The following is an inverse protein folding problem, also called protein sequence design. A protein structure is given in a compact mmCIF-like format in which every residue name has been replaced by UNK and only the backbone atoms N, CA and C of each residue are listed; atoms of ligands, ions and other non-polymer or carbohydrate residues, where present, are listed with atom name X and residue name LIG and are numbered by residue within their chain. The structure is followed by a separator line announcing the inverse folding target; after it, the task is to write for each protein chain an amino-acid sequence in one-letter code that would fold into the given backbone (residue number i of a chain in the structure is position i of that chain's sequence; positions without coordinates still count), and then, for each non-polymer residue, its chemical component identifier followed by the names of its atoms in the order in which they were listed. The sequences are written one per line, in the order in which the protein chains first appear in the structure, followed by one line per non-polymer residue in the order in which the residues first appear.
data_IF_113942496825
#
_entry.id   IF_113942496825
#
_cell.length_a   1.000
_cell.length_b   1.000
_cell.length_c   1.000
_cell.angle_alpha   90.00
_cell.angle_beta   90.00
_cell.angle_gamma   90.00
#
_symmetry.space_group_name_H-M   'P 1'
#
loop_
_entity.id
_entity.type
_entity.pdbx_description
1 polymer ?
#
# COMPACT_ATOMS: atom_id res chain seq x y z
N UNK A 1 -8.33 8.93 -23.24
CA UNK A 1 -8.82 10.21 -22.33
C UNK A 1 -10.02 9.16 -21.22
N UNK A 2 -10.86 8.82 -21.90
CA UNK A 2 -11.73 7.79 -21.34
C UNK A 2 -11.47 7.23 -19.91
N UNK A 3 -10.69 6.35 -20.02
CA UNK A 3 -10.51 5.70 -18.59
C UNK A 3 -9.83 6.76 -17.11
N UNK A 4 -9.12 7.48 -17.23
CA UNK A 4 -8.48 8.89 -16.47
C UNK A 4 -9.75 9.29 -15.78
N UNK A 5 -10.70 9.78 -16.86
CA UNK A 5 -12.43 10.16 -16.29
C UNK A 5 -12.63 9.03 -14.88
N UNK A 6 -12.77 7.84 -15.78
CA UNK A 6 -13.20 7.07 -14.82
C UNK A 6 -12.87 6.80 -13.63
N UNK A 7 -11.70 6.60 -13.16
CA UNK A 7 -10.94 6.38 -12.21
C UNK A 7 -10.80 7.44 -11.31
N UNK A 8 -10.61 8.58 -11.90
CA UNK A 8 -10.80 10.30 -11.21
C UNK A 8 -12.09 10.15 -10.50
N UNK A 9 -13.13 9.52 -11.36
CA UNK A 9 -14.26 10.56 -10.50
C UNK A 9 -14.23 9.10 -9.72
N UNK A 10 -13.93 7.66 -9.83
CA UNK A 10 -14.20 6.96 -8.27
C UNK A 10 -12.89 7.32 -7.19
N UNK A 11 -11.88 7.73 -7.54
CA UNK A 11 -10.83 8.52 -6.48
C UNK A 11 -11.67 9.43 -5.96
N UNK A 12 -11.99 10.57 -6.13
CA UNK A 12 -13.06 11.58 -5.81
C UNK A 12 -14.75 10.85 -4.79
N UNK A 13 -15.05 10.01 -5.39
CA UNK A 13 -16.29 9.72 -4.87
C UNK A 13 -15.45 8.49 -3.65
N UNK A 14 -14.48 8.00 -3.43
CA UNK A 14 -13.72 7.55 -2.13
C UNK A 14 -13.15 8.67 -1.42
N UNK A 15 -12.70 9.82 -2.15
CA UNK A 15 -12.40 10.68 -0.95
C UNK A 15 -13.82 11.67 -0.31
N UNK A 16 -14.86 11.89 -1.38
CA UNK A 16 -16.21 12.39 -0.80
C UNK A 16 -16.53 11.74 0.43
N UNK A 17 -16.68 10.04 0.55
CA UNK A 17 -16.97 9.22 1.21
C UNK A 17 -16.35 9.27 2.51
N UNK A 18 -14.88 9.77 2.31
CA UNK A 18 -14.42 9.51 3.59
C UNK A 18 -14.04 11.25 4.17
N UNK A 19 -14.70 11.82 3.90
CA UNK A 19 -14.74 13.70 4.37
C UNK A 19 -13.86 14.33 3.61
N UNK A 20 -13.22 13.83 2.24
CA UNK A 20 -12.14 14.32 1.95
C UNK A 20 -10.97 13.58 1.88
N UNK A 21 -10.62 12.75 3.17
CA UNK A 21 -9.50 12.09 3.38
C UNK A 21 -9.39 11.13 2.31
N UNK A 22 -8.14 11.35 1.28
CA UNK A 22 -7.84 10.86 0.63
C UNK A 22 -5.84 10.59 0.32
N UNK A 23 -5.58 9.74 0.72
CA UNK A 23 -3.63 9.83 0.37
C UNK A 23 -3.30 9.67 -0.99
N UNK A 24 -3.78 9.98 -2.03
CA UNK A 24 -3.72 10.19 -2.89
C UNK A 24 -4.09 11.02 -3.60
N UNK A 25 -3.52 12.11 -4.32
CA UNK A 25 -4.48 13.17 -5.28
C UNK A 25 -5.67 12.45 -6.44
N UNK A 26 -7.13 12.82 -5.99
CA UNK A 26 -7.57 12.07 -7.64
C UNK A 26 -7.42 12.14 -8.88
N UNK A 27 -6.71 13.51 -9.50
CA UNK A 27 -6.43 13.72 -10.51
C UNK A 27 -4.89 12.91 -10.79
N UNK A 28 -4.41 12.32 -9.66
CA UNK A 28 -3.02 11.86 -9.74
C UNK A 28 -1.91 13.39 -10.16
N UNK A 29 -2.04 13.96 -10.76
CA UNK A 29 -1.11 15.06 -11.88
C UNK A 29 -0.91 16.14 -10.35
N UNK A 30 -0.03 16.58 -10.20
CA UNK A 30 0.45 18.28 -9.57
C UNK A 30 1.20 18.92 -10.47
N UNK A 31 1.29 19.94 -10.41
CA UNK A 31 2.71 20.79 -10.00
C UNK A 31 2.86 21.06 -8.82
N UNK A 32 3.95 20.80 -8.12
CA UNK A 32 4.20 20.60 -6.57
C UNK A 32 5.08 21.76 -6.33
N UNK A 33 4.50 22.32 -5.08
CA UNK A 33 4.52 23.30 -4.51
C UNK A 33 5.90 23.24 -3.51
N UNK A 34 5.88 24.23 -2.22
CA UNK A 34 7.10 23.95 -1.49
C UNK A 34 7.03 22.94 -0.58
N UNK A 35 5.12 22.36 -0.52
CA UNK A 35 4.74 21.22 0.69
C UNK A 35 5.28 20.03 -0.05
N UNK A 36 5.16 19.94 -0.73
CA UNK A 36 5.79 18.50 -1.47
C UNK A 36 6.93 18.02 -1.62
N UNK A 37 7.07 17.16 -1.00
CA UNK A 37 8.51 16.27 -1.24
C UNK A 37 8.85 15.29 -2.26
N UNK A 38 10.05 15.14 -2.84
CA UNK A 38 9.89 14.49 -4.07
C UNK A 38 10.34 13.19 -3.46
N UNK A 39 9.47 11.74 -4.11
CA UNK A 39 9.52 10.33 -3.34
C UNK A 39 11.25 10.03 -3.24
N UNK A 40 11.53 9.92 -4.64
CA UNK A 40 12.79 9.77 -4.23
C UNK A 40 14.14 9.94 -3.47
N UNK A 41 13.51 11.36 -2.71
CA UNK A 41 14.39 11.77 -1.43
C UNK A 41 14.65 10.73 -0.60
N UNK A 42 13.56 10.00 -0.34
CA UNK A 42 13.00 8.36 0.79
C UNK A 42 14.06 7.59 0.49
N UNK A 43 14.44 7.50 -1.03
CA UNK A 43 15.62 6.30 -1.33
C UNK A 43 17.33 6.72 -0.82
N UNK A 44 17.22 8.21 -0.46
CA UNK A 44 18.68 8.99 -0.47
C UNK A 44 19.34 8.84 0.54
N UNK A 45 20.45 7.65 0.40
CA UNK A 45 21.36 7.83 1.82
C UNK A 45 21.93 8.88 2.48
N UNK A 46 21.79 8.91 3.55
CA UNK A 46 22.10 7.84 4.56
C UNK A 46 20.14 7.78 5.39
N UNK A 47 19.18 8.01 3.94
CA UNK A 47 18.01 7.36 4.56
C UNK A 47 16.98 8.36 5.29
N UNK A 48 17.67 9.92 5.47
CA UNK A 48 17.44 10.55 6.62
C UNK A 48 15.94 11.10 6.74
N UNK A 49 15.06 11.41 5.88
CA UNK A 49 13.90 11.92 5.46
C UNK A 49 13.22 10.56 5.73
N UNK A 50 13.06 9.46 5.05
CA UNK A 50 12.60 8.17 5.43
C UNK A 50 12.49 7.92 7.22
N UNK A 51 14.06 7.91 7.92
CA UNK A 51 13.98 7.56 8.96
C UNK A 51 12.99 8.43 9.83
N UNK A 52 12.85 9.75 9.44
CA UNK A 52 12.30 11.10 9.77
C UNK A 52 10.39 10.35 10.22
N UNK A 53 10.36 10.48 9.09
CA UNK A 53 9.04 9.76 8.81
C UNK A 53 8.47 8.42 9.41
N UNK A 54 9.36 7.16 9.69
CA UNK A 54 8.70 6.12 10.33
C UNK A 54 8.78 6.63 12.10
N UNK A 55 9.93 7.71 12.48
CA UNK A 55 9.88 7.99 13.89
C UNK A 55 8.72 9.01 14.00
N UNK A 56 8.75 9.88 13.36
CA UNK A 56 6.62 11.08 13.39
C UNK A 56 5.69 9.76 12.96
N UNK A 57 5.79 8.63 12.49
CA UNK A 57 4.39 7.52 12.47
C UNK A 57 4.77 6.76 13.93
N UNK A 58 5.55 6.73 14.41
CA UNK A 58 6.09 5.55 16.03
C UNK A 58 5.88 6.89 16.76
N UNK A 59 5.94 7.74 16.66
CA UNK A 59 5.36 8.84 17.90
C UNK A 59 4.03 9.05 17.61
N UNK A 60 3.50 9.13 16.53
CA UNK A 60 1.87 9.08 16.69
C UNK A 60 1.31 8.11 17.04
N UNK A 61 1.64 6.77 16.88
CA UNK A 61 1.24 5.47 17.19
C UNK A 61 1.88 5.21 18.73
N UNK A 62 2.27 6.03 19.52
CA UNK A 62 3.25 5.65 20.59
C UNK A 62 3.86 4.11 20.59
N UNK A 63 4.71 3.93 19.34
CA UNK A 63 4.51 2.45 19.07
C UNK A 63 6.51 2.24 19.04
N UNK A 64 7.30 1.48 19.21
CA UNK A 64 8.54 1.12 18.33
C UNK A 64 8.63 1.95 17.04
N UNK A 65 9.91 2.47 16.93
CA UNK A 65 10.53 2.56 15.45
C UNK A 65 10.11 1.80 14.39
N UNK A 66 10.14 0.11 14.72
CA UNK A 66 9.64 -0.89 13.53
C UNK A 66 8.71 -0.91 13.28
N UNK A 67 7.83 -0.69 14.37
CA UNK A 67 5.74 -0.69 14.26
C UNK A 67 5.69 0.85 13.40
N UNK A 68 6.25 1.49 14.15
CA UNK A 68 6.09 3.12 13.04
C UNK A 68 6.46 2.64 11.43
N UNK A 69 7.87 2.34 10.96
CA UNK A 69 8.26 2.43 10.00
C UNK A 69 7.30 1.06 8.91
N UNK A 70 6.78 0.23 9.81
CA UNK A 70 5.75 -0.78 9.26
C UNK A 70 4.23 0.09 8.78
N UNK A 71 3.90 1.02 9.84
CA UNK A 71 2.55 1.67 9.59
C UNK A 71 2.77 2.71 8.70
N UNK A 72 3.97 3.77 8.71
CA UNK A 72 4.84 4.21 7.36
C UNK A 72 4.40 3.67 6.01
N UNK A 73 4.79 2.26 5.69
CA UNK A 73 4.60 1.73 4.77
C UNK A 73 3.67 1.23 4.11
N UNK A 74 2.84 0.82 5.01
CA UNK A 74 1.14 0.39 5.16
C UNK A 74 0.35 1.38 4.43
N UNK A 75 0.60 2.40 4.96
CA UNK A 75 0.22 3.67 4.50
C UNK A 75 0.85 4.43 3.18
N UNK A 76 2.08 4.50 2.56
CA UNK A 76 2.83 4.65 1.55
C UNK A 76 2.29 3.72 0.26
N UNK A 77 2.43 2.44 0.41
CA UNK A 77 2.33 1.29 -0.07
C UNK A 77 0.55 1.02 -0.56
N UNK A 78 -0.27 1.28 0.69
CA UNK A 78 -1.66 1.29 0.06
C UNK A 78 -2.03 2.38 -1.03
N UNK A 79 -1.50 3.30 -0.93
CA UNK A 79 -2.19 4.86 -1.53
C UNK A 79 -1.28 4.61 -2.92
N UNK A 80 0.22 4.59 -3.39
CA UNK A 80 0.52 4.14 -4.41
C UNK A 80 0.42 2.96 -4.65
N UNK A 81 -0.33 2.00 -4.30
CA UNK A 81 -0.87 0.78 -5.28
C UNK A 81 -2.22 1.02 -5.51
N UNK A 82 -3.20 1.73 -4.71
CA UNK A 82 -4.58 1.86 -4.74
C UNK A 82 -4.74 2.42 -6.21
N UNK A 83 -4.69 3.49 -7.29
CA UNK A 83 -4.44 3.64 -8.04
C UNK A 83 -4.23 2.82 -9.42
N UNK A 84 -3.25 2.30 -9.20
CA UNK A 84 -2.56 0.75 -10.02
C UNK A 84 -4.19 -0.37 -10.04
N UNK A 85 -4.36 -0.49 -8.70
CA UNK A 85 -6.01 -1.54 -8.96
C UNK A 85 -6.92 -1.02 -9.34
N UNK A 86 -7.35 0.12 -9.30
CA UNK A 86 -8.49 0.53 -9.59
C UNK A 86 -8.51 0.62 -11.02
N UNK A 87 -7.41 1.16 -11.55
CA UNK A 87 -7.30 1.37 -13.28
C UNK A 87 -7.13 -0.32 -13.80
N UNK A 88 -6.30 -0.79 -13.32
CA UNK A 88 -6.94 -2.66 -14.02
C UNK A 88 -8.01 -3.14 -13.87
N UNK A 89 -8.85 -2.99 -12.45
CA UNK A 89 -10.21 -3.28 -12.36
C UNK A 89 -11.02 -2.85 -13.43
N UNK A 90 -11.22 -1.14 -13.28
CA UNK A 90 -12.17 -0.14 -14.35
C UNK A 90 -12.21 -0.51 -15.84
N UNK A 91 -11.01 -0.03 -16.29
CA UNK A 91 -10.99 -0.53 -18.14
C UNK A 91 -9.40 -1.10 -18.32
N UNK A 92 -8.77 -1.73 -17.53
CA UNK A 92 -7.59 -2.60 -17.52
C UNK A 92 -6.17 -1.22 -17.99
N UNK A 93 -6.41 0.03 -17.76
CA UNK A 93 -5.24 0.86 -17.90
C UNK A 93 -5.01 1.10 -16.20
N UNK A 94 -3.35 0.49 -16.14
CA UNK A 94 -2.91 0.74 -15.13
C UNK A 94 -2.17 2.16 -15.27
N UNK A 95 -2.31 2.91 -13.92
CA UNK A 95 -1.79 4.48 -14.06
C UNK A 95 -0.50 4.10 -12.43
N UNK A 96 1.20 4.68 -13.92
CA UNK A 96 1.94 4.66 -12.81
C UNK A 96 2.81 5.92 -12.59
N UNK A 97 2.82 6.19 -11.07
CA UNK A 97 3.29 7.08 -10.65
C UNK A 97 5.11 6.21 -10.54
N UNK A 98 6.04 6.71 -11.52
CA UNK A 98 7.57 5.92 -11.30
C UNK A 98 8.36 6.50 -9.82
N UNK A 99 8.80 6.55 -9.31
CA UNK A 99 9.38 6.93 -7.88
C UNK A 99 10.44 8.04 -8.22
N UNK A 100 10.66 8.93 -9.21
CA UNK A 100 11.32 9.77 -10.00
C UNK A 100 10.14 10.74 -10.14
N UNK A 101 8.79 10.65 -10.04
CA UNK A 101 8.02 11.67 -10.97
C UNK A 101 6.97 11.76 -9.71
N UNK A 102 7.28 10.89 -8.78
CA UNK A 102 6.02 10.99 -7.44
C UNK A 102 6.65 11.53 -6.16
N UNK A 103 5.54 12.17 -5.72
CA UNK A 103 5.83 13.45 -4.35
C UNK A 103 4.68 12.75 -3.78
N UNK A 104 5.28 12.91 -2.22
CA UNK A 104 4.44 13.30 -1.06
C UNK A 104 4.86 14.38 -0.22
N UNK A 105 3.54 14.21 0.46
CA UNK A 105 3.37 15.05 1.96
C UNK A 105 2.82 14.52 2.89
N UNK A 106 2.88 14.68 4.18
CA UNK A 106 2.17 14.47 5.45
C UNK A 106 0.81 15.03 5.41
N UNK A 107 0.00 14.26 6.02
CA UNK A 107 -1.75 14.85 5.50
C UNK A 107 -2.35 13.78 6.76
N UNK A 108 -3.24 14.28 7.00
CA UNK A 108 -4.19 13.28 7.63
C UNK A 108 -4.83 11.95 7.61
N UNK A 109 -4.42 11.43 6.02
CA UNK A 109 -4.78 10.36 5.18
C UNK A 109 -2.44 9.44 6.02
N UNK A 110 -2.38 9.88 6.11
CA UNK A 110 -0.98 9.61 6.78
C UNK A 110 0.04 10.40 6.04
N UNK A 111 0.14 10.23 4.95
CA UNK A 111 1.03 10.70 3.67
C UNK A 111 -0.29 10.96 2.56
N UNK A 112 -0.43 11.94 1.90
CA UNK A 112 -0.63 11.86 0.27
C UNK A 112 0.16 12.30 -0.81
N UNK A 113 -0.06 11.01 -1.81
CA UNK A 113 0.70 11.17 -2.98
C UNK A 113 0.23 11.74 -4.14
N UNK A 114 1.32 12.13 -4.68
CA UNK A 114 0.97 12.53 -6.50
C UNK A 114 1.93 12.37 -7.17
N UNK A 115 1.60 12.51 -8.41
CA UNK A 115 3.02 13.39 -9.66
C UNK A 115 3.17 14.52 -10.39
N UNK A 116 3.99 14.36 -10.54
CA UNK A 116 4.70 15.42 -11.77
C UNK A 116 4.23 14.83 -13.37
N UNK A 117 3.70 13.39 -13.20
CA UNK A 117 3.56 12.91 -14.21
C UNK A 117 3.60 10.86 -14.05
N UNK A 118 2.19 10.82 -14.85
CA UNK A 118 1.54 9.80 -14.96
C UNK A 118 1.60 9.04 -15.97
N UNK A 119 2.37 7.85 -15.97
CA UNK A 119 2.42 6.63 -16.99
C UNK A 119 1.82 6.10 -17.26
N UNK A 120 1.59 5.30 -18.23
CA UNK A 120 0.51 3.87 -18.33
C UNK A 120 0.94 2.48 -18.69
N UNK A 121 0.21 1.27 -18.20
CA UNK A 121 0.09 -0.02 -18.81
C UNK A 121 -0.81 -0.23 -18.93
N UNK A 122 -0.37 -1.40 -19.03
CA UNK A 122 -1.85 -2.55 -19.07
C UNK A 122 -1.89 -3.87 -18.24
N UNK A 123 -2.49 -4.56 -17.58
CA UNK A 123 -2.49 -5.74 -17.29
C UNK A 123 -2.16 -5.74 -15.74
N UNK A 124 -1.75 -7.12 -15.21
CA UNK A 124 -1.43 -7.10 -13.68
C UNK A 124 0.55 -6.77 -14.11
N UNK A 125 0.95 -7.56 -14.86
CA UNK A 125 2.15 -7.09 -15.14
C UNK A 125 2.93 -5.54 -15.26
N UNK A 126 2.42 -4.58 -15.66
CA UNK A 126 2.65 -3.25 -15.54
C UNK A 126 2.56 -2.97 -13.82
N UNK A 127 1.46 -3.14 -13.23
CA UNK A 127 1.71 -3.67 -11.35
C UNK A 127 2.85 -3.89 -11.04
N UNK A 128 3.18 -5.48 -11.08
CA UNK A 128 4.76 -5.83 -10.81
C UNK A 128 5.52 -4.76 -11.11
N UNK A 129 5.83 -4.25 -12.51
CA UNK A 129 6.91 -3.58 -12.95
C UNK A 129 7.20 -1.83 -11.87
N UNK A 130 5.94 -1.88 -11.97
CA UNK A 130 5.74 -0.35 -10.89
C UNK A 130 6.23 -0.49 -8.99
N UNK A 131 5.56 -2.03 -9.04
CA UNK A 131 5.99 -2.44 -7.64
C UNK A 131 7.93 -2.57 -7.36
N UNK A 132 8.39 -2.55 -8.31
CA UNK A 132 9.68 -3.32 -8.36
C UNK A 132 10.64 -1.59 -8.78
N UNK A 133 10.16 -0.70 -9.41
CA UNK A 133 10.56 0.01 -9.74
C UNK A 133 10.37 1.28 -8.37
N UNK A 134 9.35 1.03 -7.82
CA UNK A 134 9.07 2.76 -7.08
C UNK A 134 8.45 2.54 -5.92
N UNK A 135 8.59 0.48 -5.72
CA UNK A 135 8.52 0.11 -4.27
C UNK A 135 9.71 -0.75 -3.57
N UNK A 136 10.01 -1.52 -3.96
CA UNK A 136 11.26 -2.22 -4.07
C UNK A 136 12.37 -1.46 -2.71
N UNK A 137 12.96 -0.59 -4.05
CA UNK A 137 13.85 0.53 -3.29
C UNK A 137 13.60 1.06 -1.68
N UNK A 138 12.13 1.25 -1.38
CA UNK A 138 11.85 2.08 -0.17
C UNK A 138 11.38 0.62 0.52
N UNK A 139 10.74 -0.55 0.68
CA UNK A 139 11.04 -1.77 1.18
C UNK A 139 12.25 -1.83 1.72
N UNK A 140 13.47 -1.76 0.64
CA UNK A 140 15.23 -2.16 1.07
C UNK A 140 15.32 -1.04 2.56
N UNK A 141 15.11 -0.11 2.12
CA UNK A 141 15.78 0.79 2.63
C UNK A 141 14.84 1.07 3.95
N UNK A 142 13.48 1.01 4.09
CA UNK A 142 12.83 0.74 5.63
C UNK A 142 13.13 -0.62 6.32
N UNK A 143 13.62 -1.56 6.24
CA UNK A 143 14.30 -3.07 6.28
C UNK A 143 15.67 -2.58 6.58
N UNK A 144 17.00 -2.11 5.74
CA UNK A 144 17.98 -1.28 6.69
C UNK A 144 17.72 -0.68 7.66
N UNK A 145 17.39 0.69 7.84
CA UNK A 145 17.04 0.80 8.47
C UNK A 145 16.19 0.58 9.89
N UNK A 146 14.90 0.47 10.06
CA UNK A 146 13.91 -0.04 10.90
C UNK A 146 14.36 -1.66 11.49
N UNK A 147 14.90 -3.01 10.79
CA UNK A 147 15.15 -4.16 10.51
C UNK A 147 13.64 -4.76 10.77
N UNK A 148 12.51 -4.46 9.97
CA UNK A 148 11.27 -4.60 9.91
C UNK A 148 11.98 -5.73 8.50
N UNK A 149 11.06 -7.46 8.94
CA UNK A 149 11.05 -7.82 7.52
C UNK A 149 10.72 -7.59 6.53
N UNK A 150 11.07 -7.78 5.41
CA UNK A 150 10.76 -6.94 3.94
C UNK A 150 9.28 -8.19 3.57
N UNK A 151 9.29 -9.04 3.63
CA UNK A 151 7.84 -9.97 3.94
C UNK A 151 6.70 -9.16 3.96
N UNK A 152 7.21 -9.14 5.60
CA UNK A 152 6.07 -8.09 6.35
C UNK A 152 5.29 -6.90 5.90
N UNK A 153 6.57 -6.25 5.18
CA UNK A 153 6.31 -4.80 4.29
C UNK A 153 5.68 -5.07 3.02
N UNK A 154 6.00 -6.17 2.12
CA UNK A 154 5.45 -6.73 1.07
C UNK A 154 3.72 -7.63 1.67
N UNK A 155 3.97 -7.85 2.66
CA UNK A 155 2.35 -8.01 3.18
C UNK A 155 1.14 -6.94 2.91
N UNK A 156 1.79 -6.09 3.59
CA UNK A 156 0.87 -4.75 3.58
C UNK A 156 0.71 -4.36 2.12
N UNK A 157 1.43 -4.65 1.17
CA UNK A 157 1.36 -4.09 -0.52
C UNK A 157 0.72 -5.06 -0.96
N UNK A 158 0.54 -6.35 -0.75
CA UNK A 158 -0.28 -7.64 -1.11
C UNK A 158 -1.74 -7.05 -0.90
N UNK A 159 -1.86 -6.68 0.64
CA UNK A 159 -2.88 -6.38 0.94
C UNK A 159 -3.67 -4.70 0.21
N UNK A 160 -3.30 -3.98 -0.30
CA UNK A 160 -2.79 -2.49 -1.33
C UNK A 160 -3.69 -3.10 -1.93
N UNK A 161 -3.26 -4.81 -2.83
CA UNK A 161 -3.69 -4.84 -4.07
C UNK A 161 -5.26 -5.49 -3.84
N UNK A 162 -5.50 -6.37 -2.81
CA UNK A 162 -6.95 -7.39 -2.71
C UNK A 162 -7.57 -5.84 -2.36
N UNK A 163 -7.39 -5.45 -1.10
CA UNK A 163 -8.27 -4.55 -0.51
C UNK A 163 -9.41 -3.71 -1.43
N UNK A 164 -8.83 -2.67 -1.96
CA UNK A 164 -9.76 -2.05 -3.11
C UNK A 164 -10.78 -3.16 -3.77
N UNK A 165 -10.49 -4.39 -4.49
CA UNK A 165 -11.37 -5.35 -5.44
C UNK A 165 -12.05 -5.87 -4.03
N UNK A 166 -12.06 -5.51 -3.04
CA UNK A 166 -13.32 -5.87 -1.94
C UNK A 166 -13.76 -4.97 -1.56
N UNK A 167 -13.29 -3.54 -1.36
CA UNK A 167 -14.32 -2.37 -0.33
C UNK A 167 -14.60 -1.40 -1.54
N UNK A 168 -14.09 -1.26 -2.81
CA UNK A 168 -14.31 -0.13 -3.52
C UNK A 168 -14.93 -0.73 -4.87
N UNK A 169 -14.43 -1.86 -5.69
CA UNK A 169 -15.30 -2.33 -6.44
C UNK A 169 -14.97 -3.66 -6.78
N UNK A 170 -16.15 -4.26 -7.36
CA UNK A 170 -15.41 -5.55 -7.07
C UNK A 170 -14.67 -6.17 -8.24
N UNK A 171 -13.41 -7.39 -7.85
CA UNK A 171 -12.62 -7.88 -8.19
C UNK A 171 -12.14 -8.78 -8.01
N UNK A 172 -11.28 -9.63 -9.05
CA UNK A 172 -10.81 -11.27 -8.54
C UNK A 172 -9.23 -10.78 -7.97
N UNK A 173 -9.25 -10.48 -6.43
CA UNK A 173 -7.79 -9.89 -6.31
C UNK A 173 -6.72 -11.39 -6.32
N UNK A 174 -7.50 -12.06 -5.98
CA UNK A 174 -6.76 -13.52 -6.10
C UNK A 174 -6.00 -14.22 -7.36
N UNK A 175 -6.57 -13.53 -8.58
CA UNK A 175 -6.32 -13.72 -9.75
C UNK A 175 -5.20 -12.62 -9.70
N UNK A 176 -5.38 -11.39 -9.78
CA UNK A 176 -4.70 -9.94 -10.03
C UNK A 176 -3.11 -10.26 -9.05
N UNK A 177 -3.55 -10.41 -7.77
CA UNK A 177 -2.45 -11.19 -6.85
C UNK A 177 -1.02 -12.55 -7.66
N UNK A 178 -1.63 -13.33 -8.38
CA UNK A 178 -1.10 -14.44 -9.21
C UNK A 178 -0.46 -13.68 -10.05
N UNK A 179 -1.37 -13.50 -11.01
CA UNK A 179 -0.58 -12.25 -12.65
C UNK A 179 0.29 -11.49 -12.15
N UNK A 180 0.15 -10.69 -11.08
CA UNK A 180 1.32 -9.45 -10.39
C UNK A 180 2.88 -10.47 -10.01
N UNK A 181 2.62 -11.69 -9.15
CA UNK A 181 3.17 -12.73 -9.17
C UNK A 181 4.48 -11.74 -7.66
N UNK A 182 6.04 -12.79 -7.36
CA UNK A 182 6.04 -12.38 -6.64
C UNK A 182 7.01 -10.80 -6.29
N UNK A 183 6.74 -9.89 -5.46
CA UNK A 183 7.03 -10.65 -4.10
C UNK A 183 5.65 -10.44 -3.43
N UNK A 184 4.63 -10.22 -4.00
CA UNK A 184 3.01 -9.91 -3.59
C UNK A 184 2.05 -11.23 -3.46
N UNK A 185 2.22 -12.27 -4.22
CA UNK A 185 1.65 -13.05 -4.62
C UNK A 185 1.99 -14.30 -3.00
N UNK A 186 1.10 -15.02 -2.60
CA UNK A 186 1.05 -16.20 -2.05
C UNK A 186 0.94 -15.91 0.03
N UNK A 187 1.02 -14.19 -0.59
CA UNK A 187 0.42 -13.45 1.00
C UNK A 187 -0.52 -13.06 1.52
N UNK A 188 -1.73 -13.57 0.64
CA UNK A 188 -3.06 -12.84 1.06
C UNK A 188 -3.42 -14.63 0.90
N UNK A 189 -4.42 -14.76 1.64
CA UNK A 189 -5.52 -16.19 1.56
C UNK A 189 -6.97 -16.07 1.49
N UNK A 190 -7.78 -16.35 0.90
CA UNK A 190 -9.60 -16.08 0.80
C UNK A 190 -10.02 -16.28 2.25
N UNK A 191 -10.84 -15.65 2.10
CA UNK A 191 -11.65 -16.30 3.47
C UNK A 191 -13.07 -15.77 3.21
N UNK A 192 -14.14 -16.52 2.23
CA UNK A 192 -15.49 -16.07 2.61
C UNK A 192 -15.31 -14.90 1.24
N UNK A 193 -16.15 -14.05 1.83
CA UNK A 193 -16.07 -12.46 1.28
C UNK A 193 -15.09 -11.58 1.34
N UNK A 194 -13.96 -12.23 2.36
CA UNK A 194 -13.01 -11.24 2.71
C UNK A 194 -11.51 -11.96 2.51
N UNK A 195 -10.24 -11.55 2.90
CA UNK A 195 -9.45 -12.40 3.28
C UNK A 195 -8.34 -12.71 4.40
N UNK A 196 -7.72 -13.10 4.67
CA UNK A 196 -6.52 -12.78 5.47
C UNK A 196 -5.06 -12.68 5.08
N UNK A 197 -4.20 -11.86 5.32
CA UNK A 197 -3.09 -11.66 5.20
C UNK A 197 -2.54 -12.95 5.73
N UNK A 198 -1.32 -12.94 5.08
CA UNK A 198 -0.33 -14.39 5.97
C UNK A 198 0.44 -14.03 6.47
N UNK A 199 1.20 -12.72 7.03
CA UNK A 199 2.18 -11.85 7.35
C UNK A 199 1.27 -11.01 8.60
N UNK A 200 1.88 -10.49 9.96
CA UNK A 200 1.82 -9.44 10.69
C UNK A 200 1.95 -7.34 10.40
N UNK A 201 1.26 -6.89 10.03
CA UNK A 201 1.58 -5.53 9.74
C UNK A 201 1.72 -4.73 10.77
N UNK A 202 1.72 -5.43 12.02
CA UNK A 202 2.33 -5.18 13.26
C UNK A 202 1.26 -4.13 14.23
N UNK A 203 0.14 -4.11 13.50
CA UNK A 203 -0.80 -2.95 14.24
C UNK A 203 -1.36 -3.97 15.46
N UNK A 204 -1.32 -4.73 15.83
CA UNK A 204 -1.92 -5.81 16.89
C UNK A 204 -0.72 -5.40 18.08
N UNK A 205 0.44 -4.67 17.77
CA UNK A 205 1.08 -4.74 18.99
C UNK A 205 0.93 -2.77 19.54
N UNK A 206 0.07 -2.10 18.83
CA UNK A 206 -0.35 -0.88 19.35
C UNK A 206 -1.16 -0.69 20.61
N UNK A 207 -1.26 -0.01 21.47
CA UNK A 207 -2.05 0.12 22.50
C UNK A 207 -3.34 0.36 22.40
N UNK A 208 -4.30 -0.75 22.84
CA UNK A 208 -5.64 -0.28 23.02
C UNK A 208 -6.28 -0.35 21.52
N UNK A 209 -5.58 -1.26 21.07
CA UNK A 209 -6.71 -1.73 19.23
C UNK A 209 -6.78 -3.14 19.57
N UNK A 210 -7.52 -3.03 18.05
CA UNK A 210 -8.15 -4.13 18.14
C UNK A 210 -7.53 -5.25 16.30
N UNK A 211 -7.41 -6.59 16.71
CA UNK A 211 -6.92 -6.33 14.81
C UNK A 211 -8.04 -6.61 13.98
N UNK A 212 -7.10 -5.78 12.88
CA UNK A 212 -8.04 -5.80 11.53
C UNK A 212 -8.69 -7.02 11.17
N UNK A 213 -10.33 -7.18 10.42
CA UNK A 213 -10.75 -7.83 10.11
C UNK A 213 -9.75 -8.91 8.68
N UNK A 214 -8.84 -8.11 8.08
CA UNK A 214 -7.73 -9.00 7.55
C UNK A 214 -6.51 -9.61 8.13
N UNK A 215 -6.61 -9.56 9.60
CA UNK A 215 -5.11 -9.66 10.48
C UNK A 215 -5.12 -11.52 10.50
N UNK A 216 -3.59 -11.26 10.46
CA UNK A 216 -2.87 -12.87 10.28
C UNK A 216 -3.70 -13.60 11.34
N UNK A 217 -3.22 -12.84 13.07
CA UNK A 217 -3.60 -13.55 13.74
C UNK A 217 -5.49 -14.32 14.16
N UNK A 218 -5.94 -13.42 13.53
CA UNK A 218 -7.68 -13.79 13.10
C UNK A 218 -8.17 -15.08 12.66
N UNK A 219 -6.77 -15.41 11.77
CA UNK A 219 -6.94 -16.75 10.49
C UNK A 219 -7.02 -17.83 11.08
N UNK A 220 -8.37 -18.45 10.88
CA UNK A 220 -8.76 -20.35 11.42
C UNK A 220 -7.66 -21.03 11.46
N UNK A 221 -6.98 -21.13 12.63
CA UNK A 221 -5.91 -22.42 12.57
C UNK A 221 -6.51 -23.77 12.34
N UNK A 222 -6.21 -24.04 10.89
CA UNK A 222 -6.51 -25.80 10.19
C UNK A 222 -5.20 -26.63 10.86
N UNK A 223 -5.57 -27.02 12.17
CA UNK A 223 -4.72 -27.60 13.15
C UNK A 223 -5.19 -29.34 12.67
N UNK A 224 -3.95 -29.92 12.10
CA UNK A 224 -4.50 -31.32 11.91
C UNK A 224 -4.74 -31.85 13.33
N UNK A 225 -5.29 -32.90 13.43
CA UNK A 225 -5.95 -32.93 14.79
C UNK A 225 -4.70 -33.96 15.18
N UNK A 226 -4.15 -33.47 16.90
CA UNK A 226 -3.11 -34.35 17.39
C UNK A 226 -3.82 -35.87 17.10
N UNK A 227 -2.98 -36.43 16.98
CA UNK A 227 -3.47 -38.08 17.05
C UNK A 227 -3.13 -38.35 18.60
N UNK A 228 -4.33 -38.91 19.22
CA UNK A 228 -4.73 -39.27 20.56
C UNK A 228 -3.47 -40.56 20.36
N UNK A 229 -2.79 -40.41 21.45
CA UNK A 229 -1.97 -41.53 22.16
C UNK A 229 -2.20 -42.94 22.38
#
# INVERSE_FOLDING_TARGET
MRGFAVLTEVLQRVADARGGILGVEPRLVIEPDESWTPAAELVREPYTLLAELADETAARWNAPRHVGAALFWKTYGYWHTLPMVLGWALDGKVPLMRLRDTYLKVSAAGVTLAATRVSWGSGAGAIGEALAESQAPLVKALGSLAKVGERTLWGSTAEAVAHPLTSIVEGDYMRLLREVGPPVDGLIEPAGDGYFRRTCCLWITLPDVEPCGSCCVLRPQNRPARPTA
#
